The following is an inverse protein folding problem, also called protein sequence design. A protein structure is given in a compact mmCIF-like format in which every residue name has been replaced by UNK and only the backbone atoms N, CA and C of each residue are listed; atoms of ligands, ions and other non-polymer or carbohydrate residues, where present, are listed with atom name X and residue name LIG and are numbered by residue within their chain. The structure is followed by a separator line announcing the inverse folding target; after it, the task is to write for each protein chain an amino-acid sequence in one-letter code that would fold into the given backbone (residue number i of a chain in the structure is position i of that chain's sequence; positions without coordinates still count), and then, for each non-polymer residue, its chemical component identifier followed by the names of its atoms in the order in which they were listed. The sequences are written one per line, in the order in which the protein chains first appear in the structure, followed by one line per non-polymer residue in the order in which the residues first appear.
data_IF_064503526195
#
_entry.id   IF_064503526195
#
_cell.length_a   1.000
_cell.length_b   1.000
_cell.length_c   1.000
_cell.angle_alpha   90.00
_cell.angle_beta   90.00
_cell.angle_gamma   90.00
#
_symmetry.space_group_name_H-M   'P 1'
#
loop_
_entity.id
_entity.type
_entity.pdbx_description
1 polymer ?
#
# COMPACT_ATOMS: atom_id res chain seq x y z
N UNK A 1 8.31 -6.25 19.82
CA UNK A 1 8.30 -4.95 19.01
C UNK A 1 7.59 -5.10 18.01
N UNK A 2 6.61 -4.19 17.71
CA UNK A 2 6.42 -4.40 15.99
C UNK A 2 7.27 -3.54 14.61
N UNK A 3 7.36 -4.09 13.99
CA UNK A 3 7.99 -4.11 12.97
C UNK A 3 7.53 -3.06 12.08
N UNK A 4 8.20 -1.87 12.04
CA UNK A 4 7.09 -1.01 10.40
C UNK A 4 7.32 -0.81 9.19
N UNK A 5 7.10 -0.88 8.25
CA UNK A 5 7.35 -1.05 6.64
C UNK A 5 5.98 0.26 6.04
N UNK A 6 6.26 1.27 5.23
CA UNK A 6 5.78 1.55 4.01
C UNK A 6 6.93 1.19 2.66
N UNK A 7 5.77 0.04 2.12
CA UNK A 7 5.85 0.10 0.62
C UNK A 7 5.23 1.22 -0.46
N UNK A 8 6.16 2.22 -1.19
CA UNK A 8 5.93 3.05 -2.33
C UNK A 8 5.85 2.58 -2.97
N UNK A 9 4.68 2.47 -3.89
CA UNK A 9 4.72 2.04 -5.26
C UNK A 9 4.36 3.28 -6.40
N UNK A 10 4.77 3.48 -7.40
CA UNK A 10 4.35 5.09 -8.21
C UNK A 10 4.17 4.36 -9.74
N UNK A 11 4.28 3.03 -10.02
CA UNK A 11 4.68 2.57 -11.16
C UNK A 11 3.41 1.16 -11.43
N UNK A 12 2.52 1.12 -12.22
CA UNK A 12 1.48 0.19 -12.49
C UNK A 12 1.97 -1.22 -12.57
N UNK A 13 2.99 -1.54 -13.34
CA UNK A 13 3.61 -2.92 -13.47
C UNK A 13 4.52 -3.57 -11.83
N UNK A 14 4.85 -2.52 -11.43
CA UNK A 14 5.46 -3.14 -9.82
C UNK A 14 4.20 -3.78 -8.65
N UNK A 15 2.66 -3.49 -8.97
CA UNK A 15 1.79 -4.04 -8.11
C UNK A 15 1.82 -5.38 -7.91
N UNK A 16 1.75 -6.40 -8.63
CA UNK A 16 2.57 -7.70 -8.55
C UNK A 16 3.46 -7.99 -7.86
N UNK A 17 4.59 -7.61 -7.66
CA UNK A 17 5.66 -7.54 -7.42
C UNK A 17 5.91 -6.81 -5.77
N UNK A 18 5.06 -6.01 -5.31
CA UNK A 18 4.98 -5.19 -4.22
C UNK A 18 4.00 -6.25 -3.63
N UNK A 19 2.82 -6.65 -4.17
CA UNK A 19 1.89 -7.99 -3.72
C UNK A 19 2.79 -9.40 -3.02
N UNK A 20 3.13 -9.88 -3.98
CA UNK A 20 4.41 -11.39 -3.88
C UNK A 20 5.72 -10.50 -2.35
N UNK A 21 6.09 -9.10 -2.98
CA UNK A 21 7.06 -8.80 -1.35
C UNK A 21 6.31 -8.93 -0.30
N UNK A 22 4.97 -8.11 0.05
CA UNK A 22 4.22 -8.07 1.26
C UNK A 22 3.63 -9.51 2.14
N UNK A 23 3.64 -10.03 0.70
CA UNK A 23 2.62 -12.06 1.11
C UNK A 23 4.25 -12.51 2.05
N UNK A 24 5.45 -12.56 1.16
CA UNK A 24 6.22 -13.13 1.95
C UNK A 24 6.88 -12.41 2.94
N UNK A 25 7.10 -10.76 3.27
CA UNK A 25 7.47 -9.99 4.30
C UNK A 25 5.89 -10.85 5.73
N UNK A 26 4.65 -11.00 5.51
CA UNK A 26 3.83 -11.80 6.28
C UNK A 26 3.87 -13.04 6.90
N UNK A 27 4.52 -13.91 5.67
CA UNK A 27 4.95 -15.30 5.48
C UNK A 27 6.28 -15.58 6.76
N UNK A 28 7.20 -14.74 6.50
CA UNK A 28 8.38 -14.43 7.41
C UNK A 28 8.22 -14.06 8.43
N UNK A 29 6.97 -12.96 9.16
CA UNK A 29 6.68 -12.53 10.58
C UNK A 29 5.74 -13.60 11.04
N UNK A 30 5.48 -14.32 10.27
CA UNK A 30 4.74 -15.67 10.99
C UNK A 30 5.29 -16.88 11.34
N UNK A 31 6.97 -17.22 10.76
CA UNK A 31 7.41 -17.95 10.80
C UNK A 31 8.27 -17.76 12.36
N UNK A 32 8.78 -16.33 12.16
CA UNK A 32 9.45 -15.76 13.61
C UNK A 32 8.80 -15.33 14.67
N UNK A 33 7.30 -15.19 14.33
CA UNK A 33 6.75 -15.04 15.69
C UNK A 33 6.40 -13.32 15.67
N UNK A 34 6.99 -12.57 14.38
CA UNK A 34 7.15 -11.40 14.75
C UNK A 34 5.99 -10.49 13.83
N UNK A 35 5.38 -9.41 14.40
CA UNK A 35 4.54 -8.96 13.73
C UNK A 35 4.90 -7.83 12.78
N UNK A 36 4.09 -7.85 11.87
CA UNK A 36 4.55 -6.42 10.87
C UNK A 36 3.28 -5.18 10.70
N UNK A 37 3.66 -4.00 10.89
CA UNK A 37 2.43 -2.89 10.74
C UNK A 37 2.81 -2.49 9.34
N UNK A 38 2.02 -2.73 7.98
CA UNK A 38 2.63 -2.52 6.70
C UNK A 38 1.54 -1.40 6.66
N UNK A 39 1.90 -0.32 5.63
CA UNK A 39 1.37 0.27 5.13
C UNK A 39 1.97 0.47 3.52
N UNK A 40 0.96 0.70 2.26
CA UNK A 40 1.05 0.46 0.97
C UNK A 40 0.80 2.13 0.50
N UNK A 41 1.86 2.84 0.27
CA UNK A 41 1.32 4.15 -0.44
C UNK A 41 1.69 3.99 -1.46
N UNK A 42 0.62 4.42 -2.36
CA UNK A 42 0.42 4.18 -3.87
C UNK A 42 0.03 5.77 -4.41
N UNK A 43 0.76 6.16 -5.40
CA UNK A 43 0.81 7.16 -5.53
C UNK A 43 0.95 6.78 -7.50
N UNK A 44 1.34 7.99 -8.30
CA UNK A 44 1.34 8.30 -9.61
C UNK A 44 0.63 7.22 -10.89
N UNK A 45 0.64 6.60 -11.57
CA UNK A 45 0.44 5.77 -12.42
C UNK A 45 -0.16 4.27 -11.83
N UNK A 46 0.16 3.98 -10.81
CA UNK A 46 0.47 2.91 -9.73
C UNK A 46 -1.42 2.89 -9.47
N UNK A 47 -2.28 4.30 -9.20
CA UNK A 47 -3.12 4.25 -9.03
C UNK A 47 -4.18 3.92 -9.80
N UNK A 48 -3.97 3.77 -10.70
CA UNK A 48 -4.88 2.53 -11.58
C UNK A 48 -4.88 1.26 -11.30
N UNK A 49 -4.36 0.81 -10.60
CA UNK A 49 -3.80 -0.56 -9.93
C UNK A 49 -5.07 -0.73 -9.16
N UNK A 50 -5.30 0.25 -8.92
CA UNK A 50 -6.78 0.13 -7.62
C UNK A 50 -8.24 0.10 -8.39
N UNK A 51 -8.03 -0.01 -9.69
CA UNK A 51 -9.23 -0.39 -10.38
C UNK A 51 -8.86 -1.68 -11.33
N UNK A 52 -8.24 -2.37 -11.06
CA UNK A 52 -7.83 -3.81 -11.99
C UNK A 52 -8.17 -4.98 -11.43
N UNK A 53 -9.76 -5.24 -11.47
CA UNK A 53 -10.02 -6.64 -10.68
C UNK A 53 -9.23 -7.55 -10.22
N UNK A 54 -8.56 -8.37 -10.53
CA UNK A 54 -7.49 -9.21 -9.78
C UNK A 54 -6.51 -8.63 -8.58
N UNK A 55 -6.32 -6.96 -8.65
CA UNK A 55 -5.54 -6.48 -7.69
C UNK A 55 -6.75 -6.34 -6.50
N UNK A 56 -7.78 -5.95 -6.58
CA UNK A 56 -8.74 -5.54 -5.62
C UNK A 56 -9.29 -6.72 -4.91
N UNK A 57 -8.74 -8.10 -5.62
CA UNK A 57 -9.19 -9.67 -4.63
C UNK A 57 -8.37 -9.33 -3.54
N UNK A 58 -6.61 -9.29 -3.91
CA UNK A 58 -5.41 -9.30 -3.14
C UNK A 58 -5.41 -8.23 -2.39
N UNK A 59 -5.87 -6.95 -2.76
CA UNK A 59 -5.82 -5.99 -1.68
C UNK A 59 -6.67 -6.18 -0.41
N UNK A 60 -7.86 -6.75 -0.97
CA UNK A 60 -8.98 -7.17 0.02
C UNK A 60 -8.88 -8.36 0.71
N UNK A 61 -7.93 -9.54 0.25
CA UNK A 61 -7.55 -10.66 1.26
C UNK A 61 -6.02 -9.79 2.23
N UNK A 62 -5.15 -9.09 1.82
CA UNK A 62 -4.09 -8.55 2.32
C UNK A 62 -5.09 -7.74 3.66
N UNK A 63 -5.87 -6.62 3.84
CA UNK A 63 -6.48 -5.64 4.91
C UNK A 63 -6.35 -6.58 6.13
N UNK A 64 -7.18 -7.64 5.92
CA UNK A 64 -7.46 -8.61 7.65
C UNK A 64 -6.15 -8.94 7.98
N UNK A 65 -4.96 -9.07 7.28
CA UNK A 65 -3.77 -9.47 7.97
C UNK A 65 -2.53 -8.54 8.53
N UNK A 66 -3.57 -6.82 8.75
CA UNK A 66 -2.92 -5.88 9.18
C UNK A 66 -1.93 -4.87 8.10
N UNK A 67 -2.86 -5.27 6.49
CA UNK A 67 -1.63 -4.22 5.45
C UNK A 67 -3.02 -3.29 5.21
N UNK A 68 -2.47 -1.96 5.55
CA UNK A 68 -3.30 -0.90 4.93
C UNK A 68 -2.85 -0.31 3.97
N UNK A 69 -3.64 0.34 3.17
CA UNK A 69 -3.35 0.97 1.46
C UNK A 69 -4.15 2.20 1.87
N UNK A 70 -3.09 2.97 1.53
CA UNK A 70 -2.81 4.38 1.30
C UNK A 70 -2.98 5.10 -0.40
N UNK A 71 -4.06 5.63 -0.38
CA UNK A 71 -4.43 6.62 -2.26
C UNK A 71 -4.19 7.78 -2.38
N UNK A 72 -2.94 8.60 -2.94
CA UNK A 72 -2.42 9.44 -3.19
C UNK A 72 -3.58 10.33 -3.83
N UNK A 73 -4.62 11.18 -3.24
CA UNK A 73 -5.51 12.15 -3.83
C UNK A 73 -5.26 12.93 -4.96
N UNK A 74 -3.83 13.38 -5.35
CA UNK A 74 -3.40 13.98 -6.24
C UNK A 74 -2.89 12.88 -7.47
N UNK A 75 -2.84 12.06 -7.22
CA UNK A 75 -2.68 10.84 -8.16
C UNK A 75 -3.74 10.29 -8.53
N UNK A 76 -4.77 10.20 -7.66
CA UNK A 76 -6.45 9.77 -8.04
C UNK A 76 -6.94 11.51 -9.30
N UNK A 77 -6.71 12.41 -8.79
CA UNK A 77 -7.15 13.33 -9.33
C UNK A 77 -6.48 13.48 -10.88
N UNK A 78 -5.13 13.40 -11.20
CA UNK A 78 -4.42 13.18 -12.05
C UNK A 78 -5.07 12.10 -12.91
N UNK A 79 -5.59 11.34 -12.69
CA UNK A 79 -5.82 9.83 -13.42
C UNK A 79 -7.52 9.76 -13.02
N UNK A 80 -8.18 10.98 -12.40
CA UNK A 80 -9.50 11.01 -13.23
C UNK A 80 -10.60 9.56 -11.92
N UNK A 81 -9.36 8.74 -10.49
CA UNK A 81 -9.77 8.36 -10.13
C UNK A 81 -11.05 8.97 -9.00
N UNK A 82 -12.13 8.61 -8.59
CA UNK A 82 -12.64 9.17 -7.17
C UNK A 82 -12.64 7.78 -6.38
N UNK A 83 -13.20 8.55 -5.32
CA UNK A 83 -13.22 7.60 -3.71
C UNK A 83 -13.66 6.73 -3.57
N UNK A 84 -14.97 6.83 -3.94
CA UNK A 84 -16.13 5.90 -4.58
C UNK A 84 -15.59 4.47 -5.43
N UNK A 85 -14.55 4.75 -6.61
CA UNK A 85 -14.10 3.99 -7.19
C UNK A 85 -12.79 2.88 -6.06
N UNK A 86 -12.38 3.65 -5.48
CA UNK A 86 -11.23 2.51 -4.88
C UNK A 86 -12.03 1.44 -3.84
N UNK A 87 -11.38 0.33 -3.70
CA UNK A 87 -11.35 -0.73 -2.54
C UNK A 87 -12.23 0.08 -0.94
N UNK A 88 -12.97 -1.21 -0.17
CA UNK A 88 -12.81 -0.79 1.15
C UNK A 88 -12.00 -0.44 1.78
N UNK A 89 -12.18 0.35 2.37
CA UNK A 89 -10.98 0.15 3.46
C UNK A 89 -9.44 0.88 3.12
N UNK A 90 -9.32 1.50 2.06
CA UNK A 90 -8.37 2.05 0.98
C UNK A 90 -8.43 3.35 1.87
N UNK A 91 -7.00 3.95 2.39
CA UNK A 91 -7.44 5.53 2.93
C UNK A 91 -6.91 6.49 1.92
N UNK A 92 -7.76 7.16 1.25
CA UNK A 92 -7.38 8.76 0.45
C UNK A 92 -6.82 9.63 1.32
N UNK A 93 -5.72 9.68 1.17
CA UNK A 93 -4.37 10.47 1.60
C UNK A 93 -4.39 11.71 0.77
N UNK A 94 -4.00 13.23 1.41
CA UNK A 94 -3.91 14.54 0.59
C UNK A 94 -2.97 14.40 -0.54
N UNK A 95 -1.35 14.08 -0.12
CA UNK A 95 -0.87 13.67 -0.80
C UNK A 95 0.39 12.92 -0.27
N UNK A 96 0.59 11.73 -1.34
CA UNK A 96 1.25 10.70 -0.87
C UNK A 96 2.74 10.65 -0.38
N UNK A 97 3.35 11.67 -1.14
CA UNK A 97 4.97 12.49 -0.24
C UNK A 97 4.87 12.82 1.10
N UNK A 98 3.39 13.53 1.25
CA UNK A 98 3.80 14.15 3.06
C UNK A 98 3.13 12.97 3.70
N UNK A 99 1.88 11.94 3.31
CA UNK A 99 2.05 10.86 4.51
C UNK A 99 2.98 10.03 3.77
N UNK A 100 4.22 9.25 3.22
CA UNK A 100 5.54 8.68 3.17
C UNK A 100 6.24 9.84 4.25
N UNK A 101 6.52 11.15 4.48
CA UNK A 101 7.42 11.99 5.25
C UNK A 101 6.58 11.07 6.72
N UNK A 102 5.45 11.38 6.70
CA UNK A 102 4.60 11.15 8.15
C UNK A 102 5.14 9.95 8.55
N UNK A 103 5.14 8.84 7.83
CA UNK A 103 4.97 7.62 7.77
C UNK A 103 6.57 7.17 8.60
N UNK A 104 7.40 7.73 7.80
CA UNK A 104 8.74 7.48 8.09
C UNK A 104 9.43 8.48 9.31
N UNK A 105 8.53 9.61 9.53
CA UNK A 105 8.65 9.98 11.37
C UNK A 105 8.29 9.69 11.78
N UNK A 106 6.89 8.65 11.81
CA UNK A 106 6.53 7.59 12.78
C UNK A 106 7.18 6.20 13.00
N UNK A 107 8.34 6.02 12.16
CA UNK A 107 9.41 5.02 12.41
C UNK A 107 9.04 3.50 11.61
N UNK A 108 8.43 4.45 10.32
CA UNK A 108 8.12 3.24 8.88
C UNK A 108 9.48 3.38 8.16
N UNK A 109 9.60 2.06 8.44
CA UNK A 109 11.06 2.07 7.40
C UNK A 109 10.33 1.92 5.62
N UNK A 110 11.48 2.47 4.57
CA UNK A 110 11.11 2.65 3.14
C UNK A 110 11.55 1.61 2.42
N UNK A 111 10.46 1.14 1.57
CA UNK A 111 10.65 0.38 0.42
C UNK A 111 10.08 0.47 -0.92
N UNK A 112 11.05 0.64 -1.95
CA UNK A 112 10.53 0.96 -3.22
C UNK A 112 10.37 -0.56 -3.85
N UNK A 113 9.94 -1.46 -4.40
CA UNK A 113 9.92 -2.58 -4.94
C UNK A 113 10.16 -2.16 -6.16
#
# INVERSE_FOLDING_TARGET
MTNKVVFHIDELEKWDHTLGNIQNLITYGQSQQTAYDIVVLVNGDAIMGYLVTRLRDTITQLQPQGVSFHACNNAMNSHGVKAEQLPAGVVAVPAGVADLIALQDAGYRYIKP
#
